data_IF_729504177674
#
_entry.id   IF_729504177674
#
_cell.length_a   1.000
_cell.length_b   1.000
_cell.length_c   1.000
_cell.angle_alpha   90.00
_cell.angle_beta   90.00
_cell.angle_gamma   90.00
#
_symmetry.space_group_name_H-M   'P 1'
#
loop_
_entity.id
_entity.type
_entity.pdbx_description
1 polymer ?
#
# COMPACT_ATOMS: atom_id res chain seq x y z
N UNK A 1 19.49 7.77 -15.25
CA UNK A 1 18.49 8.05 -14.13
C UNK A 1 17.02 7.53 -14.13
N UNK A 2 16.38 7.79 -15.82
CA UNK A 2 15.44 6.86 -16.09
C UNK A 2 15.21 5.46 -16.06
N UNK A 3 16.46 5.36 -16.66
CA UNK A 3 17.39 3.61 -17.04
C UNK A 3 16.77 3.21 -15.68
N UNK A 4 17.76 3.50 -14.38
CA UNK A 4 17.65 3.11 -13.09
C UNK A 4 16.03 2.97 -12.69
N UNK A 5 14.85 4.10 -12.71
CA UNK A 5 14.06 4.08 -12.43
C UNK A 5 12.94 2.96 -12.89
N UNK A 6 13.72 2.69 -14.08
CA UNK A 6 12.83 1.77 -15.07
C UNK A 6 13.32 0.18 -14.59
N UNK A 7 14.64 -0.04 -14.30
CA UNK A 7 15.30 -1.41 -13.86
C UNK A 7 14.71 -2.15 -12.30
N UNK A 8 14.00 -0.84 -11.77
CA UNK A 8 13.67 -0.99 -10.61
C UNK A 8 12.21 -2.31 -10.72
N UNK A 9 11.93 -2.13 -12.23
CA UNK A 9 10.70 -3.26 -12.34
C UNK A 9 11.11 -4.48 -12.56
N UNK A 10 12.52 -5.08 -12.89
CA UNK A 10 13.07 -6.22 -13.15
C UNK A 10 12.75 -6.60 -11.53
N UNK A 11 12.72 -6.59 -10.55
CA UNK A 11 12.70 -6.87 -9.19
C UNK A 11 11.55 -7.43 -9.12
N UNK A 12 11.34 -8.66 -8.51
CA UNK A 12 10.16 -9.36 -7.79
C UNK A 12 9.36 -8.50 -7.08
N UNK A 13 8.13 -8.23 -7.45
CA UNK A 13 7.28 -7.64 -6.14
C UNK A 13 7.39 -6.03 -6.70
N UNK A 14 8.10 -5.85 -7.69
CA UNK A 14 8.29 -4.42 -8.07
C UNK A 14 6.82 -3.77 -8.71
N UNK A 15 6.09 -2.77 -8.35
CA UNK A 15 4.88 -2.16 -9.15
C UNK A 15 5.13 -0.76 -9.85
N UNK A 16 4.18 -0.33 -10.41
CA UNK A 16 4.45 1.03 -11.23
C UNK A 16 4.71 2.29 -10.48
N UNK A 17 4.39 1.97 -9.21
CA UNK A 17 5.35 3.05 -8.36
C UNK A 17 6.69 3.18 -7.86
N UNK A 18 7.28 2.39 -9.03
CA UNK A 18 8.69 2.33 -8.79
C UNK A 18 9.19 2.84 -10.06
N UNK A 19 8.32 4.02 -10.47
CA UNK A 19 8.55 4.56 -11.77
C UNK A 19 8.37 6.20 -11.23
N UNK A 20 8.10 6.52 -10.08
CA UNK A 20 7.93 7.77 -9.14
C UNK A 20 9.04 8.97 -9.58
N UNK A 21 9.86 8.18 -9.55
CA UNK A 21 11.68 9.04 -9.32
C UNK A 21 11.45 9.56 -11.04
N UNK A 22 11.60 8.78 -11.66
CA UNK A 22 11.81 9.06 -13.29
C UNK A 22 10.50 10.13 -13.52
N UNK A 23 8.99 10.43 -12.89
CA UNK A 23 8.42 11.48 -13.15
C UNK A 23 9.01 12.79 -12.63
N UNK A 24 9.46 12.71 -11.64
CA UNK A 24 10.12 13.03 -10.46
C UNK A 24 11.32 14.24 -11.04
N UNK A 25 12.34 13.57 -11.90
CA UNK A 25 13.28 14.05 -12.73
C UNK A 25 12.73 14.77 -13.83
N UNK A 26 12.31 14.24 -14.54
CA UNK A 26 11.27 14.35 -15.81
C UNK A 26 10.40 16.30 -15.63
N UNK A 27 10.27 15.96 -14.43
CA UNK A 27 9.55 17.25 -13.69
C UNK A 27 10.11 18.56 -13.50
N UNK A 28 11.77 17.84 -12.63
CA UNK A 28 13.06 18.84 -12.49
C UNK A 28 13.20 19.42 -13.65
N UNK A 29 13.67 18.61 -14.78
CA UNK A 29 14.24 18.34 -16.14
C UNK A 29 13.31 19.55 -16.77
N UNK A 30 12.32 19.52 -16.42
CA UNK A 30 11.52 20.60 -17.38
C UNK A 30 11.15 22.05 -16.83
N UNK A 31 11.56 22.62 -15.84
CA UNK A 31 11.80 23.65 -15.32
C UNK A 31 12.78 24.55 -15.71
N UNK A 32 14.46 23.42 -15.48
CA UNK A 32 15.56 23.75 -15.75
C UNK A 32 15.62 24.12 -17.09
N UNK A 33 15.26 22.97 -18.16
CA UNK A 33 15.19 23.15 -19.58
C UNK A 33 14.22 24.67 -20.06
N UNK A 34 13.07 24.83 -19.08
CA UNK A 34 12.35 26.15 -19.54
C UNK A 34 12.96 27.30 -19.65
N UNK A 35 13.67 27.51 -18.21
CA UNK A 35 14.88 28.45 -17.82
C UNK A 35 16.25 28.92 -18.87
N UNK A 36 16.53 27.71 -19.06
CA UNK A 36 17.75 27.45 -19.50
C UNK A 36 17.08 28.26 -21.37
N UNK A 37 16.38 27.62 -22.07
CA UNK A 37 16.10 28.02 -23.09
C UNK A 37 15.42 29.58 -23.09
N UNK A 38 15.25 29.97 -21.81
CA UNK A 38 14.40 31.50 -21.95
C UNK A 38 15.73 32.35 -21.78
N UNK A 39 17.35 31.66 -21.13
CA UNK A 39 18.63 32.49 -20.62
C UNK A 39 19.06 32.19 -21.93
N UNK A 40 18.77 31.59 -23.14
CA UNK A 40 19.49 30.92 -24.07
C UNK A 40 18.77 32.26 -25.38
N UNK A 41 17.55 32.41 -24.94
CA UNK A 41 16.73 33.47 -25.90
C UNK A 41 16.84 34.71 -25.44
N UNK A 42 17.64 34.97 -24.43
CA UNK A 42 18.19 37.14 -24.12
C UNK A 42 19.24 37.02 -25.13
N UNK A 43 20.26 36.27 -25.90
CA UNK A 43 21.12 36.44 -26.86
C UNK A 43 20.60 37.07 -27.91
N UNK A 44 19.48 37.08 -28.34
CA UNK A 44 18.25 37.31 -29.39
C UNK A 44 18.36 39.09 -29.35
N UNK A 45 17.85 39.97 -30.03
CA UNK A 45 17.36 40.94 -30.45
C UNK A 45 15.60 40.89 -29.75
N UNK A 46 15.29 41.97 -29.09
CA UNK A 46 14.36 42.34 -27.89
C UNK A 46 13.10 41.86 -28.81
N UNK A 47 12.71 42.18 -30.47
CA UNK A 47 11.13 41.88 -30.63
C UNK A 47 10.99 40.30 -31.25
N UNK A 48 12.47 39.75 -31.02
CA UNK A 48 12.58 37.98 -31.60
C UNK A 48 12.84 37.19 -29.44
N UNK A 49 13.23 37.89 -28.86
CA UNK A 49 13.56 37.20 -27.56
C UNK A 49 12.04 37.55 -26.86
N UNK A 50 11.22 38.41 -27.12
CA UNK A 50 9.86 38.65 -26.09
C UNK A 50 9.05 37.16 -27.06
N UNK A 51 9.09 37.19 -28.39
CA UNK A 51 8.08 36.40 -29.00
C UNK A 51 8.69 35.12 -29.13
N UNK A 52 10.02 34.44 -28.64
CA UNK A 52 10.24 33.58 -28.27
C UNK A 52 10.28 33.30 -26.91
N UNK A 53 10.47 33.91 -25.52
CA UNK A 53 9.57 33.87 -24.30
C UNK A 53 8.15 33.83 -24.17
N UNK A 54 7.36 34.30 -24.84
CA UNK A 54 6.20 34.30 -24.89
C UNK A 54 5.60 32.83 -25.54
N UNK A 55 6.64 32.69 -26.54
CA UNK A 55 6.17 30.92 -27.13
C UNK A 55 6.37 29.95 -26.05
N UNK A 56 7.59 29.98 -25.23
CA UNK A 56 7.81 29.29 -24.32
C UNK A 56 6.84 28.63 -23.23
N UNK A 57 5.93 29.76 -22.90
CA UNK A 57 5.46 29.83 -21.58
C UNK A 57 4.21 29.68 -22.30
N UNK A 58 3.86 29.73 -23.22
CA UNK A 58 1.91 29.40 -23.77
C UNK A 58 2.56 28.15 -24.18
N UNK A 59 3.92 27.47 -24.60
CA UNK A 59 3.58 26.05 -24.62
C UNK A 59 4.01 25.03 -23.29
N UNK A 60 4.17 25.85 -22.23
CA UNK A 60 4.12 25.60 -21.09
C UNK A 60 2.90 25.08 -20.78
N UNK A 61 2.10 26.13 -20.48
CA UNK A 61 1.01 26.36 -20.10
C UNK A 61 -0.33 25.50 -21.03
N UNK A 62 0.02 25.24 -21.94
CA UNK A 62 -0.64 24.21 -23.11
C UNK A 62 -0.15 22.89 -22.39
N UNK A 63 0.95 22.52 -22.03
CA UNK A 63 1.20 21.60 -21.55
C UNK A 63 0.47 21.23 -20.42
N UNK A 64 0.56 22.58 -19.03
CA UNK A 64 -0.56 22.35 -17.95
C UNK A 64 -1.58 21.95 -18.01
N UNK A 65 -2.65 22.62 -19.12
CA UNK A 65 -3.59 22.30 -19.34
C UNK A 65 -3.58 20.93 -20.04
N UNK A 66 -2.82 20.35 -20.79
CA UNK A 66 -3.45 19.19 -21.38
C UNK A 66 -3.57 18.11 -19.63
N UNK A 67 -2.27 18.62 -18.55
CA UNK A 67 -2.45 17.63 -17.60
C UNK A 67 -2.97 18.28 -16.68
N UNK A 68 -4.29 19.19 -17.00
CA UNK A 68 -5.20 19.31 -16.23
C UNK A 68 -6.13 17.93 -15.83
N UNK A 69 -6.44 18.06 -14.19
CA UNK A 69 -7.37 16.86 -14.08
C UNK A 69 -7.82 17.06 -12.90
N UNK A 70 -9.55 16.51 -12.29
CA UNK A 70 -9.93 16.51 -11.23
C UNK A 70 -9.53 15.93 -9.87
N UNK A 71 -8.61 16.39 -8.93
CA UNK A 71 -8.35 15.82 -7.84
C UNK A 71 -9.42 14.96 -7.18
N UNK A 72 -10.97 15.66 -7.41
CA UNK A 72 -11.62 14.80 -6.46
C UNK A 72 -12.38 13.50 -7.02
N UNK A 73 -11.94 13.06 -8.14
CA UNK A 73 -11.85 11.88 -8.63
C UNK A 73 -10.88 10.36 -7.74
N UNK A 74 -9.54 10.96 -7.17
CA UNK A 74 -9.05 10.48 -6.42
C UNK A 74 -8.88 10.55 -4.98
N UNK A 75 -10.29 11.20 -4.58
CA UNK A 75 -10.40 11.09 -2.96
C UNK A 75 -11.57 10.05 -2.77
N UNK A 76 -11.19 9.41 -1.43
CA UNK A 76 -12.50 8.33 -1.30
C UNK A 76 -13.46 9.29 -1.02
N UNK A 77 -14.87 8.16 -1.28
CA UNK A 77 -16.17 8.52 -1.04
C UNK A 77 -16.98 9.04 0.29
N UNK A 78 -17.64 9.02 0.82
CA UNK A 78 -17.94 9.66 2.15
C UNK A 78 -18.75 7.85 2.62
N UNK A 79 -19.28 7.02 1.94
CA UNK A 79 -18.89 6.03 2.33
C UNK A 79 -17.66 4.93 2.83
N UNK A 80 -16.73 5.16 1.82
CA UNK A 80 -15.46 4.65 2.08
C UNK A 80 -15.26 5.64 3.32
N UNK A 81 -14.95 6.52 3.75
CA UNK A 81 -14.62 7.09 5.17
C UNK A 81 -15.29 6.61 6.27
N UNK A 82 -16.73 6.47 6.24
CA UNK A 82 -17.75 5.76 7.21
C UNK A 82 -17.27 4.08 7.35
N UNK A 83 -16.70 3.39 6.25
CA UNK A 83 -16.63 1.98 5.86
C UNK A 83 -15.31 1.86 6.77
N UNK A 84 -14.52 3.19 6.50
CA UNK A 84 -12.95 3.00 7.47
C UNK A 84 -13.25 3.15 9.48
N UNK A 85 -13.84 4.31 9.67
CA UNK A 85 -14.25 4.37 11.11
C UNK A 85 -15.09 3.29 11.41
N UNK A 86 -16.12 2.48 10.58
CA UNK A 86 -16.49 1.53 11.27
C UNK A 86 -15.26 0.13 11.73
N UNK A 87 -14.46 -0.16 10.76
CA UNK A 87 -13.26 -0.71 10.88
C UNK A 87 -12.66 -0.13 11.50
N UNK A 88 -12.08 0.75 12.35
CA UNK A 88 -11.56 1.17 12.75
C UNK A 88 -12.28 0.93 14.40
N UNK A 89 -13.34 1.02 14.61
CA UNK A 89 -13.67 0.96 16.10
C UNK A 89 -14.09 -0.73 16.00
N UNK A 90 -13.76 -1.48 15.35
CA UNK A 90 -13.66 -3.12 15.09
C UNK A 90 -12.28 -3.32 15.77
N UNK A 91 -11.32 -2.93 15.09
CA UNK A 91 -9.59 -3.28 15.58
C UNK A 91 -10.02 -2.57 17.22
N UNK A 92 -10.52 -1.58 17.43
CA UNK A 92 -10.63 -0.61 19.36
C UNK A 92 -11.16 -1.58 19.88
N UNK A 93 -12.19 -2.37 19.59
CA UNK A 93 -12.93 -3.03 20.75
C UNK A 93 -12.23 -4.64 20.89
N UNK A 94 -11.30 -5.32 20.01
CA UNK A 94 -10.81 -6.28 20.30
C UNK A 94 -10.02 -6.22 21.54
N UNK A 95 -9.89 -7.22 22.25
CA UNK A 95 -9.34 -6.89 23.58
C UNK A 95 -7.87 -7.81 22.96
N UNK A 96 -6.90 -7.05 23.80
CA UNK A 96 -5.63 -7.53 23.35
C UNK A 96 -4.83 -6.70 22.13
N UNK A 97 -3.95 -7.68 21.52
CA UNK A 97 -3.09 -7.22 20.61
C UNK A 97 -3.43 -7.87 19.10
N UNK A 98 -4.00 -7.12 18.59
CA UNK A 98 -4.55 -7.15 16.85
C UNK A 98 -2.96 -7.37 15.51
N UNK A 99 -3.20 -8.20 14.97
CA UNK A 99 -2.15 -8.35 13.80
C UNK A 99 -2.89 -7.95 12.61
N UNK A 100 -2.53 -7.63 11.82
CA UNK A 100 -2.92 -7.12 10.51
C UNK A 100 -2.14 -6.71 9.46
N UNK A 101 -1.52 -7.53 8.95
CA UNK A 101 -0.18 -8.03 8.00
C UNK A 101 0.19 -7.31 6.73
N UNK A 102 -0.84 -6.92 6.16
CA UNK A 102 -1.10 -6.38 4.95
C UNK A 102 -1.39 -4.69 4.92
N UNK A 103 -1.66 -4.33 6.04
CA UNK A 103 -2.58 -3.48 6.75
C UNK A 103 -2.22 -2.46 7.87
N UNK A 104 -1.34 -2.52 8.42
CA UNK A 104 -0.35 -2.60 9.81
C UNK A 104 -0.82 -0.79 10.21
N UNK A 105 -1.11 0.19 9.49
CA UNK A 105 -1.17 1.18 9.14
C UNK A 105 -2.31 1.01 10.06
N UNK A 106 -3.29 0.83 10.02
CA UNK A 106 -4.76 0.93 11.08
C UNK A 106 -4.55 0.44 11.87
N UNK A 107 -3.84 -0.12 12.47
CA UNK A 107 -3.86 -0.81 13.99
C UNK A 107 -3.28 0.70 14.68
N UNK A 108 -2.11 1.44 14.40
CA UNK A 108 -1.47 2.70 14.46
C UNK A 108 -3.14 3.76 14.80
N UNK A 109 -3.99 3.56 13.62
CA UNK A 109 -4.53 4.66 13.66
C UNK A 109 -5.78 4.63 14.52
N UNK A 110 -6.10 2.41 14.82
CA UNK A 110 -7.29 2.51 15.91
C UNK A 110 -6.61 2.39 17.69
N UNK A 111 -4.93 3.45 17.61
CA UNK A 111 -4.11 3.19 18.94
C UNK A 111 -3.87 1.70 19.55
N UNK A 112 -3.73 0.80 18.46
CA UNK A 112 -2.97 -0.36 18.68
C UNK A 112 -1.82 -0.59 18.89
N UNK A 113 -1.05 -1.40 18.84
CA UNK A 113 0.41 -1.64 18.98
C UNK A 113 0.40 -2.56 16.64
N UNK A 114 0.90 -1.86 16.20
CA UNK A 114 1.65 -2.33 14.48
C UNK A 114 2.37 -3.29 14.82
N UNK A 115 2.74 -4.53 14.28
CA UNK A 115 3.22 -5.90 13.96
C UNK A 115 3.42 -5.44 12.35
N UNK A 116 4.79 -6.63 12.50
CA UNK A 116 5.60 -6.85 11.18
C UNK A 116 4.49 -6.69 9.76
N UNK A 117 5.07 -5.89 8.84
CA UNK A 117 3.75 -6.14 7.84
C UNK A 117 4.67 -6.85 6.79
N UNK A 118 3.65 -7.99 5.62
CA UNK A 118 3.71 -9.30 5.35
C UNK A 118 5.20 -8.84 4.30
N UNK A 119 4.93 -7.79 3.35
CA UNK A 119 6.11 -7.42 2.50
C UNK A 119 7.29 -7.20 3.14
N UNK A 120 7.35 -6.24 4.29
CA UNK A 120 8.73 -6.83 4.88
C UNK A 120 9.07 -7.69 5.38
N UNK A 121 8.35 -8.70 5.54
CA UNK A 121 8.42 -9.64 6.11
C UNK A 121 8.98 -10.56 4.48
N UNK A 122 8.23 -10.48 3.77
CA UNK A 122 8.85 -11.06 2.68
C UNK A 122 9.94 -10.29 1.72
N UNK A 123 10.20 -9.56 2.15
CA UNK A 123 11.53 -9.37 1.60
C UNK A 123 12.89 -9.67 2.51
N UNK A 124 12.64 -9.83 3.61
CA UNK A 124 13.51 -10.70 4.66
C UNK A 124 13.96 -12.14 4.01
N UNK A 125 13.00 -12.83 3.68
CA UNK A 125 12.35 -13.88 3.69
C UNK A 125 12.79 -14.86 2.17
N UNK A 126 12.92 -13.48 0.92
CA UNK A 126 13.87 -13.42 -0.24
C UNK A 126 13.37 -14.97 -0.69
N UNK A 127 15.03 -14.65 -1.05
CA UNK A 127 15.74 -16.73 -1.41
C UNK A 127 15.96 -17.19 -0.51
N UNK A 128 14.99 -17.71 0.43
CA UNK A 128 14.89 -18.43 2.19
C UNK A 128 15.69 -17.22 2.70
N UNK A 129 15.31 -16.38 2.76
CA UNK A 129 16.10 -15.06 4.01
C UNK A 129 17.36 -15.62 4.91
N UNK A 130 17.96 -16.61 5.02
CA UNK A 130 19.32 -17.86 6.02
C UNK A 130 18.28 -17.76 7.03
N UNK A 131 19.36 -17.66 7.78
CA UNK A 131 19.55 -18.18 9.14
C UNK A 131 18.45 -17.29 9.86
N UNK A 132 18.67 -15.75 9.60
CA UNK A 132 17.53 -14.84 10.44
C UNK A 132 16.16 -14.90 9.62
N UNK A 133 15.99 -15.89 8.70
CA UNK A 133 14.60 -15.73 7.56
C UNK A 133 14.28 -16.66 8.58
N UNK A 134 14.81 -17.83 8.53
CA UNK A 134 14.60 -19.15 9.19
C UNK A 134 14.05 -18.61 11.03
N UNK A 135 14.64 -18.05 11.26
CA UNK A 135 14.11 -17.38 13.16
C UNK A 135 12.96 -16.39 12.84
N UNK A 136 12.99 -15.53 12.39
CA UNK A 136 12.00 -14.70 11.78
C UNK A 136 10.60 -15.41 11.39
N UNK A 137 10.38 -16.14 10.37
CA UNK A 137 9.56 -17.39 10.57
C UNK A 137 8.78 -18.53 11.49
N UNK A 138 10.25 -18.77 12.25
CA UNK A 138 10.02 -19.65 13.28
C UNK A 138 8.86 -18.42 14.41
N UNK A 139 9.30 -17.30 15.03
CA UNK A 139 8.56 -16.32 15.66
C UNK A 139 7.23 -16.15 15.23
N UNK A 140 7.17 -15.92 13.88
CA UNK A 140 5.80 -15.36 13.61
C UNK A 140 4.81 -16.59 13.47
N UNK A 141 5.68 -17.98 12.90
CA UNK A 141 4.05 -19.40 13.24
C UNK A 141 4.08 -19.58 14.97
N UNK A 142 4.81 -19.33 15.66
CA UNK A 142 5.10 -19.31 17.21
C UNK A 142 4.15 -18.54 17.82
N UNK A 143 4.11 -17.13 17.56
CA UNK A 143 2.98 -16.36 17.73
C UNK A 143 1.55 -16.44 17.45
N UNK A 144 1.53 -17.00 16.10
CA UNK A 144 0.42 -17.42 15.58
C UNK A 144 -0.23 -18.41 16.34
N UNK A 145 0.69 -19.75 16.71
CA UNK A 145 -0.30 -21.12 16.69
C UNK A 145 -0.26 -20.90 18.55
N UNK A 146 0.69 -19.61 19.43
CA UNK A 146 0.22 -19.67 20.88
C UNK A 146 -1.05 -18.82 21.23
N UNK A 147 -1.68 -18.40 19.80
CA UNK A 147 -2.63 -17.07 20.17
C UNK A 147 -2.31 -16.36 20.83
N UNK A 148 -1.04 -15.50 20.51
CA UNK A 148 -0.98 -13.75 20.85
C UNK A 148 -1.74 -12.74 20.84
N UNK A 149 -2.42 -13.36 19.82
CA UNK A 149 -3.11 -11.87 19.29
C UNK A 149 -4.56 -12.14 19.54
N UNK A 150 -5.12 -11.30 19.65
CA UNK A 150 -6.77 -11.01 20.34
C UNK A 150 -7.62 -11.16 19.05
N UNK A 151 -7.07 -10.72 17.90
CA UNK A 151 -7.58 -10.82 16.17
C UNK A 151 -6.73 -11.19 15.48
N UNK A 152 -6.46 -11.16 14.42
CA UNK A 152 -6.49 -11.20 12.99
C UNK A 152 -6.78 -11.14 11.93
N UNK A 153 -6.67 -9.71 11.43
CA UNK A 153 -7.41 -8.94 10.27
C UNK A 153 -6.67 -9.85 9.33
N UNK A 154 -7.34 -10.43 8.11
CA UNK A 154 -6.71 -10.36 7.20
C UNK A 154 -6.88 -10.83 5.38
N UNK A 155 -6.46 -10.26 4.53
CA UNK A 155 -7.18 -10.27 2.92
C UNK A 155 -6.21 -11.58 2.21
N UNK A 156 -4.80 -11.78 2.53
CA UNK A 156 -3.87 -12.67 1.68
C UNK A 156 -3.77 -14.18 2.61
N UNK A 157 -2.98 -14.42 1.95
CA UNK A 157 -2.68 -16.08 2.51
C UNK A 157 -1.76 -16.36 3.08
N UNK A 158 -0.49 -15.10 3.95
CA UNK A 158 -0.26 -14.89 4.50
C UNK A 158 -0.05 -15.89 5.81
N UNK A 159 0.67 -17.07 6.83
CA UNK A 159 0.61 -17.86 7.21
C UNK A 159 -0.59 -18.43 7.50
N UNK A 160 -1.51 -18.31 6.68
CA UNK A 160 -3.03 -18.89 6.36
C UNK A 160 -3.37 -20.77 7.07
N UNK A 161 -2.57 -21.42 6.77
CA UNK A 161 -2.27 -22.59 7.36
C UNK A 161 -2.32 -22.58 9.06
N UNK A 162 -1.54 -21.46 9.07
CA UNK A 162 -1.34 -21.65 11.28
C UNK A 162 -2.21 -20.96 11.85
N UNK A 163 -2.85 -19.66 11.26
CA UNK A 163 -4.01 -18.85 11.29
C UNK A 163 -5.42 -19.97 11.54
N UNK A 164 -5.68 -20.59 10.66
CA UNK A 164 -6.82 -21.53 10.44
C UNK A 164 -6.97 -22.83 11.25
N UNK A 165 -4.80 -23.16 11.75
CA UNK A 165 -5.04 -23.83 12.88
C UNK A 165 -5.14 -23.29 13.90
N UNK A 166 -4.64 -22.29 14.54
CA UNK A 166 -5.33 -21.73 15.94
C UNK A 166 -6.00 -20.51 15.81
N UNK A 167 -6.96 -19.92 15.39
CA UNK A 167 -7.97 -19.35 15.17
C UNK A 167 -9.24 -19.52 14.38
N UNK A 168 -10.02 -19.56 14.44
CA UNK A 168 -11.61 -19.75 13.85
C UNK A 168 -12.00 -18.50 13.45
N UNK A 169 -12.78 -18.51 12.04
CA UNK A 169 -12.95 -17.09 11.26
C UNK A 169 -14.33 -16.85 12.26
N UNK A 170 -14.16 -15.55 12.63
CA UNK A 170 -15.61 -15.04 12.90
C UNK A 170 -15.87 -14.43 12.13
N UNK A 171 -15.70 -13.56 11.02
CA UNK A 171 -16.75 -13.10 10.05
C UNK A 171 -16.09 -11.94 9.00
N UNK A 172 -17.10 -11.59 7.96
CA UNK A 172 -15.81 -10.47 7.40
C UNK A 172 -15.73 -9.10 8.18
N UNK A 173 -14.83 -8.36 7.10
CA UNK A 173 -14.55 -7.22 8.01
C UNK A 173 -15.27 -5.88 7.55
N UNK A 174 -16.17 -5.91 5.81
CA UNK A 174 -17.16 -5.07 5.57
C UNK A 174 -18.52 -6.20 5.13
N UNK A 175 -19.52 -5.63 5.41
CA UNK A 175 -20.82 -6.28 4.98
C UNK A 175 -20.96 -5.86 3.10
N UNK A 176 -20.65 -4.45 2.91
CA UNK A 176 -20.71 -4.28 1.88
C UNK A 176 -19.58 -4.46 1.29
N UNK A 177 -19.54 -5.06 -0.03
CA UNK A 177 -18.64 -5.21 -1.01
C UNK A 177 -18.06 -4.19 -1.77
N UNK A 178 -18.59 -3.42 -1.89
CA UNK A 178 -18.40 -2.01 -2.72
C UNK A 178 -17.55 -0.82 -1.82
N UNK A 179 -17.11 -0.85 -0.32
CA UNK A 179 -16.74 0.02 0.29
C UNK A 179 -15.39 -0.14 0.91
N UNK A 180 -14.88 0.82 0.90
CA UNK A 180 -13.28 0.80 1.56
C UNK A 180 -11.94 0.41 0.63
N UNK A 181 -12.28 0.67 -0.81
CA UNK A 181 -11.37 0.00 -1.50
C UNK A 181 -10.41 1.52 -1.79
N UNK A 182 -8.86 0.69 -1.86
CA UNK A 182 -8.21 2.10 -2.59
C UNK A 182 -8.75 2.54 -4.40
N UNK A 183 -8.79 3.98 -4.35
CA UNK A 183 -9.29 4.86 -5.78
C UNK A 183 -8.32 4.37 -6.91
N UNK A 184 -7.07 4.58 -6.49
CA UNK A 184 -6.16 3.86 -7.03
C UNK A 184 -5.14 2.97 -6.79
N UNK A 185 -4.12 2.23 -7.45
CA UNK A 185 -3.58 1.32 -7.04
C UNK A 185 -3.69 -0.15 -6.75
N UNK A 186 -2.94 -0.64 -6.08
CA UNK A 186 -3.33 -2.39 -5.60
C UNK A 186 -4.67 -2.64 -5.01
N UNK A 187 -5.39 -2.93 -5.27
CA UNK A 187 -7.03 -3.40 -5.03
C UNK A 187 -6.90 -4.48 -3.83
N UNK A 188 -6.16 -3.90 -2.89
CA UNK A 188 -6.65 -4.63 -1.46
C UNK A 188 -7.49 -4.01 -0.10
N UNK A 189 -7.88 -4.30 0.43
CA UNK A 189 -8.48 -4.05 1.16
C UNK A 189 -8.79 -5.23 2.90
N UNK A 190 -8.57 -5.52 4.34
CA UNK A 190 -8.86 -6.28 4.67
C UNK A 190 -10.36 -6.89 4.83
N UNK A 191 -10.35 -8.29 4.87
CA UNK A 191 -11.38 -9.04 4.25
C UNK A 191 -11.87 -9.63 5.33
N UNK A 192 -11.38 -10.98 6.08
CA UNK A 192 -11.71 -11.68 6.95
C UNK A 192 -10.73 -10.89 8.46
N UNK A 193 -11.65 -11.66 9.30
CA UNK A 193 -11.77 -11.36 10.70
C UNK A 193 -11.30 -12.98 11.35
N UNK A 194 -9.77 -13.49 12.27
CA UNK A 194 -9.71 -14.31 12.83
C UNK A 194 -9.82 -13.83 14.33
N UNK A 195 -10.11 -15.44 15.15
CA UNK A 195 -10.10 -15.02 16.11
C UNK A 195 -9.59 -16.70 16.97
N UNK A 196 -9.03 -16.46 18.55
CA UNK A 196 -8.63 -17.66 18.77
C UNK A 196 -9.77 -18.39 19.12
N UNK A 197 -9.29 -20.00 18.61
CA UNK A 197 -10.28 -20.94 19.24
C UNK A 197 -10.04 -21.27 20.93
N UNK A 198 -10.88 -20.97 21.20
CA UNK A 198 -11.27 -22.03 23.06
C UNK A 198 -10.99 -23.14 23.30
N UNK A 199 -10.19 -23.44 23.96
CA UNK A 199 -9.27 -24.22 24.45
C UNK A 199 -10.54 -25.25 24.83
N UNK A 200 -10.88 -26.31 23.90
CA UNK A 200 -12.42 -27.20 24.70
C UNK A 200 -12.99 -27.46 23.07
N UNK A 201 -12.63 -26.77 22.10
CA UNK A 201 -13.73 -27.08 21.08
C UNK A 201 -13.00 -27.82 20.12
N UNK A 202 -13.69 -29.09 20.34
CA UNK A 202 -13.03 -30.63 19.38
C UNK A 202 -13.66 -30.13 17.68
N UNK A 203 -12.79 -29.86 17.09
CA UNK A 203 -13.15 -29.30 15.53
C UNK A 203 -13.77 -30.27 14.72
N UNK A 204 -15.03 -30.33 13.77
CA UNK A 204 -15.37 -31.19 13.14
C UNK A 204 -15.02 -32.53 12.88
N UNK A 205 -14.71 -33.34 12.38
CA UNK A 205 -14.43 -33.91 11.44
C UNK A 205 -14.28 -33.92 10.37
N UNK A 206 -13.45 -33.58 10.00
CA UNK A 206 -13.86 -33.58 8.23
C UNK A 206 -13.60 -35.06 7.64
N UNK A 207 -14.56 -35.45 7.17
CA UNK A 207 -14.42 -36.94 6.57
C UNK A 207 -14.14 -37.07 5.16
N UNK A 208 -12.52 -38.03 5.67
CA UNK A 208 -11.54 -38.32 4.04
C UNK A 208 -12.79 -38.97 3.04
N UNK A 209 -12.63 -38.18 1.99
CA UNK A 209 -13.12 -39.02 0.56
C UNK A 209 -11.46 -39.16 -0.04
#
# INVERSE_FOLDING_TARGET
MLGASWAGRLHAGGWPNVIMPGFAILAILFGLGVHAAIVAASQLSEPRRHRLEAFLLVLAAVQFACLAYDPARYAPKSLDAKAGEHLLDKIRKVEGDVFIPAHGHLATLAGKRPYAHEMAVADILGINGGPAGADLRADIEKAILQKRFGAIFSDTDFYKKEIQQAYRLEGKVFEDKKVFWPVTGFRARPERIYVPKTAGASGPTIPRR
#
